data_IF_436227236725
#
_entry.id   IF_436227236725
#
_cell.length_a   1.000
_cell.length_b   1.000
_cell.length_c   1.000
_cell.angle_alpha   90.00
_cell.angle_beta   90.00
_cell.angle_gamma   90.00
#
_symmetry.space_group_name_H-M   'P 1'
#
loop_
_entity.id
_entity.type
_entity.pdbx_description
1 polymer ?
#
# COMPACT_ATOMS: atom_id res chain seq x y z
N UNK A 1 27.56 -20.85 -15.85
CA UNK A 1 27.34 -21.50 -14.86
C UNK A 1 25.56 -21.63 -15.05
N UNK A 2 24.97 -23.13 -14.52
CA UNK A 2 24.27 -22.93 -14.05
C UNK A 2 23.24 -22.52 -13.33
N UNK A 3 22.15 -22.03 -13.93
CA UNK A 3 21.03 -21.25 -13.03
C UNK A 3 20.28 -22.49 -12.14
N UNK A 4 20.16 -21.87 -10.94
CA UNK A 4 19.62 -22.88 -9.63
C UNK A 4 18.68 -21.95 -9.14
N UNK A 5 16.94 -22.70 -10.04
CA UNK A 5 15.93 -21.55 -8.95
C UNK A 5 15.80 -20.73 -8.85
N UNK A 6 15.74 -19.26 -10.20
CA UNK A 6 15.11 -18.21 -9.84
C UNK A 6 14.56 -17.76 -11.40
N UNK A 7 13.67 -16.74 -10.64
CA UNK A 7 12.89 -15.83 -12.44
C UNK A 7 13.64 -14.84 -12.50
N UNK A 8 13.61 -14.63 -13.95
CA UNK A 8 14.06 -13.43 -14.62
C UNK A 8 13.52 -12.46 -15.11
N UNK A 9 12.94 -11.33 -14.72
CA UNK A 9 12.54 -10.14 -15.04
C UNK A 9 12.93 -9.32 -15.87
N UNK A 10 13.22 -9.62 -17.43
CA UNK A 10 13.69 -8.57 -18.35
C UNK A 10 12.67 -8.28 -19.42
N UNK A 11 12.75 -6.69 -19.09
CA UNK A 11 11.34 -5.90 -20.23
C UNK A 11 12.08 -4.85 -20.54
N UNK A 12 12.34 -4.41 -22.03
CA UNK A 12 13.06 -3.43 -22.19
C UNK A 12 12.30 -2.18 -21.91
N UNK A 13 11.16 -2.06 -21.58
CA UNK A 13 10.62 -1.02 -21.82
C UNK A 13 9.77 -0.30 -20.22
N UNK A 14 9.95 -1.53 -19.16
CA UNK A 14 9.53 -1.10 -18.22
C UNK A 14 10.02 -0.82 -17.44
N UNK A 15 9.26 0.71 -16.74
CA UNK A 15 10.04 1.89 -15.79
C UNK A 15 9.29 1.75 -14.70
N UNK A 16 8.45 0.95 -14.11
CA UNK A 16 8.67 0.64 -12.33
C UNK A 16 7.93 -0.30 -12.33
N UNK A 17 8.86 -0.89 -11.06
CA UNK A 17 8.68 -2.30 -10.85
C UNK A 17 8.51 -2.71 -9.08
N UNK A 18 7.57 -3.29 -8.99
CA UNK A 18 7.41 -3.64 -7.53
C UNK A 18 7.23 -4.99 -7.23
N UNK A 19 8.22 -5.24 -6.33
CA UNK A 19 8.52 -6.74 -5.73
C UNK A 19 7.86 -7.08 -4.19
N UNK A 20 7.25 -7.85 -3.94
CA UNK A 20 6.45 -7.72 -2.82
C UNK A 20 6.11 -9.16 -2.27
N UNK A 21 6.42 -9.62 -1.46
CA UNK A 21 6.37 -10.92 -0.64
C UNK A 21 6.76 -12.08 -1.59
N UNK A 22 7.65 -11.98 -1.94
CA UNK A 22 8.65 -12.89 -2.71
C UNK A 22 9.72 -13.83 -1.77
N UNK A 23 9.63 -14.81 -2.09
CA UNK A 23 10.96 -15.72 -1.71
C UNK A 23 12.13 -16.59 -2.56
N UNK A 24 11.74 -16.53 -3.98
CA UNK A 24 12.45 -17.03 -5.21
C UNK A 24 13.40 -15.89 -5.53
N UNK A 25 14.98 -16.33 -5.45
CA UNK A 25 16.17 -15.47 -6.41
C UNK A 25 15.66 -14.63 -7.82
N UNK A 26 15.67 -13.39 -7.71
CA UNK A 26 15.13 -12.38 -8.73
C UNK A 26 16.25 -11.73 -9.39
N UNK A 27 16.45 -12.05 -10.29
CA UNK A 27 17.23 -11.20 -11.72
C UNK A 27 16.43 -10.29 -12.21
N UNK A 28 16.21 -8.92 -11.87
CA UNK A 28 15.54 -7.96 -12.96
C UNK A 28 16.57 -7.30 -13.81
N UNK A 29 16.56 -7.57 -15.08
CA UNK A 29 17.49 -7.02 -16.13
C UNK A 29 16.35 -6.19 -17.30
N UNK A 30 16.17 -4.73 -16.69
CA UNK A 30 14.98 -3.87 -17.35
C UNK A 30 15.74 -2.22 -17.59
N UNK A 31 16.66 -2.41 -18.52
CA UNK A 31 17.69 -0.80 -18.99
C UNK A 31 16.33 0.03 -18.78
N UNK A 32 14.92 0.51 -18.83
CA UNK A 32 14.80 1.55 -18.74
C UNK A 32 13.82 1.71 -17.08
N UNK A 33 14.30 0.74 -16.44
CA UNK A 33 13.13 0.31 -15.16
C UNK A 33 13.87 1.88 -14.19
N UNK A 34 13.21 3.39 -13.75
CA UNK A 34 13.05 4.29 -13.03
C UNK A 34 13.22 3.98 -11.82
N UNK A 35 12.29 3.40 -11.49
CA UNK A 35 11.66 3.10 -10.14
C UNK A 35 11.56 1.72 -9.57
N UNK A 36 12.34 1.05 -8.58
CA UNK A 36 11.92 0.23 -8.03
C UNK A 36 12.01 0.13 -6.61
N UNK A 37 10.53 -0.97 -6.12
CA UNK A 37 10.00 -1.19 -4.74
C UNK A 37 10.53 -2.28 -4.44
N UNK A 38 11.17 -3.07 -3.31
CA UNK A 38 11.38 -4.52 -3.12
C UNK A 38 10.91 -4.58 -1.80
N UNK A 39 9.58 -5.16 -1.49
CA UNK A 39 9.32 -5.04 0.12
C UNK A 39 9.33 -6.51 0.36
N UNK A 40 9.97 -7.06 1.45
CA UNK A 40 9.71 -8.46 2.33
C UNK A 40 10.28 -9.46 1.55
N UNK A 41 11.40 -9.12 0.71
CA UNK A 41 11.90 -10.29 -0.51
C UNK A 41 13.13 -11.04 0.33
N UNK A 42 13.20 -11.80 1.26
CA UNK A 42 14.24 -12.60 1.65
C UNK A 42 14.94 -13.67 0.63
N UNK A 43 14.89 -13.73 -0.75
CA UNK A 43 15.90 -13.80 -1.52
C UNK A 43 16.42 -13.04 -2.23
N UNK A 44 17.86 -13.06 -2.87
CA UNK A 44 18.63 -12.45 -3.19
C UNK A 44 18.08 -11.59 -4.41
N UNK A 45 18.26 -10.73 -4.64
CA UNK A 45 17.83 -9.71 -5.62
C UNK A 45 19.00 -8.87 -6.31
N UNK A 46 19.45 -9.60 -7.88
CA UNK A 46 20.13 -8.86 -8.48
C UNK A 46 19.17 -8.18 -9.47
N UNK A 47 19.73 -6.41 -9.38
CA UNK A 47 19.06 -5.27 -9.99
C UNK A 47 20.43 -5.18 -11.13
N UNK A 48 20.00 -4.78 -12.51
CA UNK A 48 20.56 -4.66 -13.60
C UNK A 48 19.85 -3.59 -14.10
N UNK A 49 19.77 -2.29 -13.07
CA UNK A 49 19.19 -1.32 -14.20
C UNK A 49 19.67 -0.04 -14.07
N UNK A 50 20.37 0.60 -15.11
CA UNK A 50 21.81 1.51 -15.43
C UNK A 50 20.98 2.68 -15.35
N UNK A 51 19.48 2.89 -15.16
CA UNK A 51 18.82 4.66 -15.60
C UNK A 51 18.34 4.49 -14.18
N UNK A 52 18.22 3.50 -13.17
CA UNK A 52 17.69 3.69 -11.67
C UNK A 52 17.61 5.10 -10.94
N UNK A 53 16.48 5.21 -10.74
CA UNK A 53 16.36 7.04 -10.21
C UNK A 53 16.00 6.43 -8.75
N UNK A 54 15.29 5.57 -8.53
CA UNK A 54 14.19 5.81 -7.14
C UNK A 54 14.43 4.18 -6.96
N UNK A 55 14.77 3.88 -5.65
CA UNK A 55 15.01 2.63 -4.92
C UNK A 55 13.85 2.75 -3.56
N UNK A 56 13.22 1.59 -3.51
CA UNK A 56 12.63 1.74 -1.65
C UNK A 56 12.82 0.32 -2.03
N UNK A 57 13.91 -0.10 -0.61
CA UNK A 57 14.50 -1.29 -0.33
C UNK A 57 13.76 -1.87 1.00
N UNK A 58 12.48 -2.38 1.66
CA UNK A 58 12.47 -2.82 3.11
C UNK A 58 12.27 -4.27 3.18
N UNK A 59 12.95 -4.72 3.82
CA UNK A 59 13.27 -6.19 3.92
C UNK A 59 13.63 -6.57 5.56
N UNK A 60 13.60 -8.21 5.59
CA UNK A 60 14.45 -8.37 6.64
C UNK A 60 16.15 -8.66 7.05
N UNK A 61 16.60 -8.91 5.70
CA UNK A 61 17.73 -9.25 5.77
C UNK A 61 18.18 -8.35 4.67
N UNK A 62 19.79 -8.37 4.68
CA UNK A 62 20.92 -7.95 3.35
C UNK A 62 21.17 -8.43 2.39
N UNK A 63 20.25 -8.61 1.32
CA UNK A 63 20.10 -9.76 0.06
C UNK A 63 20.08 -9.17 -1.01
N UNK A 64 19.70 -7.22 -1.07
CA UNK A 64 20.03 -6.96 -2.01
C UNK A 64 21.59 -6.44 -2.34
N UNK A 65 21.53 -6.83 -4.36
CA UNK A 65 22.88 -6.86 -5.42
C UNK A 65 22.43 -6.15 -5.86
N UNK A 66 23.25 -4.70 -6.04
CA UNK A 66 23.44 -3.97 -7.54
C UNK A 66 24.20 -4.53 -8.18
N UNK A 67 23.88 -5.36 -9.38
CA UNK A 67 25.00 -5.37 -10.23
C UNK A 67 25.52 -4.15 -11.68
N UNK A 68 24.96 -3.38 -11.06
CA UNK A 68 25.82 -2.01 -12.26
C UNK A 68 25.83 -1.03 -11.27
N UNK A 69 26.50 -0.31 -11.51
CA UNK A 69 26.79 1.11 -10.62
C UNK A 69 25.36 1.47 -11.36
N UNK A 70 25.19 1.89 -10.08
CA UNK A 70 23.76 2.82 -10.31
C UNK A 70 23.85 4.40 -10.71
N UNK A 71 24.67 5.21 -11.35
CA UNK A 71 25.45 6.32 -11.24
C UNK A 71 24.03 7.51 -11.46
N UNK A 72 23.15 6.89 -11.95
CA UNK A 72 21.92 7.50 -11.70
C UNK A 72 20.55 8.25 -10.34
N UNK A 73 21.23 7.02 -9.33
CA UNK A 73 19.89 6.60 -8.51
C UNK A 73 20.24 8.30 -7.44
N UNK A 74 19.08 8.82 -7.90
CA UNK A 74 18.52 10.00 -6.74
C UNK A 74 18.21 9.65 -5.34
N UNK A 75 16.94 8.63 -5.48
CA UNK A 75 16.41 8.91 -4.12
C UNK A 75 16.51 7.44 -3.83
N UNK A 76 16.53 7.29 -2.42
CA UNK A 76 17.25 5.86 -1.89
C UNK A 76 15.93 5.78 -0.48
N UNK A 77 15.68 4.94 -0.39
CA UNK A 77 14.92 4.28 1.30
C UNK A 77 15.06 2.91 1.05
N UNK A 78 16.23 2.73 2.25
CA UNK A 78 16.71 1.55 3.20
C UNK A 78 16.00 1.31 4.34
N UNK A 79 15.59 -0.02 4.31
CA UNK A 79 15.52 -0.54 5.71
C UNK A 79 15.66 -2.07 5.54
N UNK A 80 16.25 -2.05 6.83
CA UNK A 80 16.45 -3.62 6.72
C UNK A 80 16.05 -3.60 8.41
N UNK A 81 15.25 -4.65 8.42
CA UNK A 81 15.23 -5.14 10.40
C UNK A 81 16.42 -5.87 10.88
N UNK A 82 17.02 -6.83 10.16
CA UNK A 82 17.96 -7.58 11.13
C UNK A 82 19.29 -7.38 10.14
N UNK A 83 19.73 -6.55 9.99
CA UNK A 83 21.53 -6.54 9.02
C UNK A 83 22.23 -7.52 9.58
N UNK A 84 22.57 -8.08 9.02
CA UNK A 84 23.33 -9.58 9.07
C UNK A 84 25.09 -9.84 9.35
N UNK A 85 25.64 -8.67 8.07
CA UNK A 85 26.87 -8.53 7.64
C UNK A 85 27.08 -7.28 7.72
N UNK A 86 27.51 -6.33 8.53
CA UNK A 86 28.16 -4.80 8.45
C UNK A 86 28.81 -4.44 6.74
N UNK A 87 29.62 -5.33 6.65
CA UNK A 87 30.48 -5.26 5.23
C UNK A 87 29.43 -5.71 3.57
N UNK A 88 28.86 -6.41 3.86
CA UNK A 88 27.41 -5.97 3.43
C UNK A 88 26.40 -5.06 3.01
N UNK A 89 26.02 -4.22 4.46
CA UNK A 89 25.23 -3.03 4.74
C UNK A 89 26.25 -2.17 4.20
N UNK A 90 27.82 -2.02 4.32
CA UNK A 90 29.01 -0.76 3.60
C UNK A 90 28.66 -1.04 2.25
N UNK A 91 29.08 -2.15 1.75
CA UNK A 91 29.03 -2.39 0.08
C UNK A 91 27.69 -1.77 -0.37
N UNK A 92 26.51 -1.95 0.19
CA UNK A 92 25.04 -1.37 -0.51
C UNK A 92 25.67 0.33 -0.23
N UNK A 93 26.12 0.88 0.66
CA UNK A 93 26.17 1.86 0.94
C UNK A 93 27.12 2.88 0.06
N UNK A 94 28.12 2.29 -0.16
CA UNK A 94 29.08 2.70 -1.24
C UNK A 94 28.55 2.09 -2.64
N UNK A 95 27.91 1.51 -2.80
CA UNK A 95 27.14 1.95 -4.25
C UNK A 95 26.23 3.17 -4.46
N UNK A 96 25.82 3.92 -3.57
CA UNK A 96 24.94 5.06 -3.90
C UNK A 96 25.24 6.13 -3.80
N UNK A 97 26.50 6.13 -4.55
CA UNK A 97 27.15 7.45 -4.30
C UNK A 97 26.50 8.69 -5.14
N UNK A 98 25.23 8.47 -6.27
CA UNK A 98 24.89 9.56 -6.46
C UNK A 98 23.80 9.64 -5.59
N UNK A 99 23.17 9.53 -4.98
CA UNK A 99 22.09 9.77 -4.19
C UNK A 99 22.32 11.16 -3.40
N UNK A 100 21.24 11.85 -4.07
CA UNK A 100 20.63 13.00 -2.80
C UNK A 100 19.68 12.93 -1.94
N UNK A 101 18.47 12.09 -2.05
CA UNK A 101 17.94 11.99 -0.96
C UNK A 101 17.91 10.51 -0.11
N UNK A 102 18.66 10.01 0.99
CA UNK A 102 18.54 8.86 1.38
C UNK A 102 17.75 8.77 2.76
N UNK A 103 17.32 7.79 2.71
CA UNK A 103 16.28 7.71 3.56
C UNK A 103 16.90 5.52 4.41
N UNK A 104 17.43 6.08 5.89
CA UNK A 104 17.60 4.47 6.35
C UNK A 104 16.83 4.45 7.89
N UNK A 105 16.88 3.15 8.10
CA UNK A 105 16.25 2.82 9.23
C UNK A 105 17.29 2.76 10.32
N UNK A 106 17.27 3.02 11.58
CA UNK A 106 17.96 3.22 12.57
C UNK A 106 18.55 1.89 13.32
N UNK A 107 18.31 0.81 12.65
CA UNK A 107 18.67 -0.47 12.49
C UNK A 107 20.00 -0.15 12.19
N UNK A 108 20.37 -0.34 10.86
CA UNK A 108 21.40 0.03 10.12
C UNK A 108 22.64 0.76 10.94
N UNK A 109 21.71 1.82 11.18
CA UNK A 109 22.90 3.08 12.13
C UNK A 109 23.52 2.17 13.34
N UNK A 110 22.24 1.77 14.24
CA UNK A 110 22.93 1.10 15.09
C UNK A 110 23.99 -0.10 15.20
N UNK A 111 23.65 -0.82 14.07
CA UNK A 111 24.66 -1.76 13.31
C UNK A 111 26.15 -1.56 13.31
N UNK A 112 25.87 -0.32 12.13
CA UNK A 112 27.14 0.56 11.75
C UNK A 112 27.81 0.92 13.03
N UNK A 113 27.59 1.47 13.85
CA UNK A 113 27.84 2.12 15.33
C UNK A 113 28.59 0.96 16.30
N UNK A 114 28.34 -0.91 15.74
CA UNK A 114 28.87 -1.12 16.61
C UNK A 114 30.13 -2.08 15.75
N UNK A 115 29.90 -1.20 14.43
CA UNK A 115 31.15 -1.94 13.88
C UNK A 115 32.30 -0.86 12.89
N UNK A 116 32.19 0.24 14.13
CA UNK A 116 32.76 1.53 13.33
C UNK A 116 33.92 1.56 13.11
N UNK A 117 35.13 0.46 13.30
CA UNK A 117 36.57 0.37 12.81
C UNK A 117 36.22 0.12 11.67
N UNK A 118 35.19 -0.59 10.83
CA UNK A 118 34.93 -0.77 9.64
C UNK A 118 35.07 0.50 8.93
N UNK A 119 34.44 1.93 9.18
CA UNK A 119 34.06 2.77 8.96
C UNK A 119 34.90 4.03 8.59
N UNK A 120 35.49 4.06 10.09
CA UNK A 120 36.27 5.24 10.62
C UNK A 120 37.53 6.06 9.53
N UNK A 121 38.29 5.00 9.16
CA UNK A 121 39.16 5.09 7.59
C UNK A 121 38.76 5.45 6.11
N UNK A 122 37.26 5.26 6.11
CA UNK A 122 36.36 5.22 4.94
C UNK A 122 35.97 6.32 4.42
N UNK A 123 36.19 7.41 3.69
CA UNK A 123 35.88 8.54 2.93
C UNK A 123 34.25 8.40 2.83
N UNK A 124 33.41 9.03 2.66
CA UNK A 124 31.56 9.29 2.75
C UNK A 124 31.48 8.67 1.14
N UNK A 125 30.87 7.96 1.53
CA UNK A 125 30.65 7.67 -0.10
C UNK A 125 29.85 8.98 -0.98
N UNK A 126 28.95 9.64 -0.21
CA UNK A 126 27.59 10.38 -0.59
C UNK A 126 28.34 12.15 -0.88
N UNK A 127 29.01 12.31 -2.24
CA UNK A 127 29.27 13.88 -2.77
C UNK A 127 28.38 13.96 -2.92
N UNK A 128 27.18 13.47 -3.23
CA UNK A 128 25.93 14.50 -4.11
C UNK A 128 24.81 14.43 -2.85
N UNK A 129 24.98 14.02 -1.68
CA UNK A 129 23.48 14.22 -0.54
C UNK A 129 23.42 15.32 -0.71
N UNK A 130 21.85 15.39 -0.85
CA UNK A 130 21.09 17.04 -0.18
C UNK A 130 20.29 16.47 1.00
N UNK A 131 19.99 15.73 1.71
CA UNK A 131 19.35 14.87 2.67
C UNK A 131 19.62 13.63 2.61
N UNK A 132 19.62 13.61 4.33
CA UNK A 132 19.68 12.01 5.20
C UNK A 132 18.62 12.04 6.11
N UNK A 133 17.61 11.20 5.41
CA UNK A 133 16.82 11.23 7.13
C UNK A 133 17.38 9.36 7.53
N UNK A 134 16.73 9.63 8.87
CA UNK A 134 17.39 8.27 9.29
C UNK A 134 15.30 8.29 10.46
N UNK A 135 14.76 7.16 10.09
CA UNK A 135 13.77 6.12 10.48
C UNK A 135 13.49 5.75 11.37
N UNK A 136 13.22 5.73 12.37
CA UNK A 136 13.05 4.16 13.27
C UNK A 136 12.03 2.72 12.75
N UNK A 137 12.88 2.08 12.54
CA UNK A 137 11.71 0.68 12.27
C UNK A 137 10.84 0.17 13.32
N UNK A 138 9.91 -0.02 13.14
CA UNK A 138 8.58 -0.33 13.81
C UNK A 138 8.70 -1.98 14.89
N UNK A 139 9.81 -2.56 14.60
CA UNK A 139 9.97 -3.96 15.11
C UNK A 139 9.97 -4.22 16.55
N UNK A 140 8.42 -4.09 16.52
CA UNK A 140 8.01 -4.23 18.37
C UNK A 140 7.92 -3.08 19.30
N UNK A 141 6.69 -1.96 18.83
CA UNK A 141 6.01 -1.34 20.16
C UNK A 141 5.44 -1.65 21.20
N UNK A 142 5.45 -3.76 21.16
CA UNK A 142 4.79 -3.89 22.12
C UNK A 142 5.72 -4.05 23.55
N UNK A 143 6.82 -4.09 23.09
CA UNK A 143 7.89 -4.03 24.08
C UNK A 143 8.98 -2.82 24.47
N UNK A 144 8.88 -2.06 24.07
CA UNK A 144 9.41 -0.41 23.81
C UNK A 144 8.28 0.46 24.36
N UNK A 145 7.58 0.40 25.67
CA UNK A 145 6.88 1.21 26.28
C UNK A 145 7.77 2.27 27.08
N UNK A 146 9.00 1.56 26.94
CA UNK A 146 10.11 2.36 28.25
C UNK A 146 11.15 2.88 27.16
N UNK A 147 11.85 4.27 27.38
CA UNK A 147 12.95 4.74 26.53
C UNK A 147 12.64 5.02 24.74
N UNK A 148 12.55 5.93 24.70
CA UNK A 148 12.95 6.68 23.69
C UNK A 148 14.46 6.56 23.10
N UNK A 149 14.84 5.35 21.82
CA UNK A 149 16.07 5.39 22.25
C UNK A 149 16.49 6.67 21.35
N UNK A 150 17.33 7.89 22.11
CA UNK A 150 17.90 8.49 21.43
C UNK A 150 18.99 8.39 21.04
N UNK A 151 18.87 8.47 19.69
CA UNK A 151 20.21 7.75 19.26
C UNK A 151 20.82 8.79 18.77
N UNK A 152 22.15 8.67 20.01
CA UNK A 152 23.21 9.24 19.75
C UNK A 152 24.55 8.76 18.73
N UNK A 153 24.02 9.07 17.27
CA UNK A 153 25.07 8.52 16.39
C UNK A 153 26.35 9.15 16.54
N UNK A 154 27.41 8.30 16.75
CA UNK A 154 28.39 8.43 16.87
C UNK A 154 29.25 9.37 15.91
N UNK A 155 30.26 10.30 16.33
CA UNK A 155 31.21 11.14 15.03
C UNK A 155 31.70 10.61 13.85
N UNK A 156 32.01 9.39 14.40
CA UNK A 156 32.48 8.40 13.29
C UNK A 156 31.27 8.30 11.80
N UNK A 157 30.28 7.62 12.66
CA UNK A 157 28.96 7.54 11.48
C UNK A 157 28.54 8.56 11.32
N UNK A 158 28.52 9.61 11.73
CA UNK A 158 28.27 10.84 11.46
C UNK A 158 29.38 11.60 10.06
N UNK A 159 30.19 11.27 10.03
CA UNK A 159 31.18 11.48 9.29
C UNK A 159 31.33 11.09 8.28
N UNK A 160 31.59 9.83 8.17
CA UNK A 160 30.75 8.58 7.58
C UNK A 160 29.78 9.10 6.34
N UNK A 161 28.58 9.18 6.67
CA UNK A 161 27.56 9.29 6.21
C UNK A 161 27.23 11.25 5.76
N UNK A 162 28.09 12.50 6.11
CA UNK A 162 27.72 13.32 6.06
C UNK A 162 29.09 14.39 5.68
N UNK A 163 30.35 13.94 5.76
CA UNK A 163 31.90 14.64 5.84
C UNK A 163 31.75 14.83 4.29
N UNK A 164 31.57 13.63 3.16
CA UNK A 164 31.60 14.44 1.78
C UNK A 164 30.71 14.95 1.35
N UNK A 165 29.39 15.42 1.91
CA UNK A 165 28.53 16.50 0.99
C UNK A 165 29.25 18.02 1.15
N UNK A 166 29.62 18.67 -0.24
CA UNK A 166 29.89 19.51 -0.54
C UNK A 166 28.90 20.64 -0.59
N UNK A 167 27.34 20.26 0.07
CA UNK A 167 26.50 21.09 -0.15
C UNK A 167 25.73 21.81 0.76
N UNK A 168 26.44 23.12 0.45
CA UNK A 168 25.72 24.32 1.60
C UNK A 168 24.18 24.27 1.82
N UNK A 169 23.66 23.81 2.96
CA UNK A 169 22.48 23.03 3.06
C UNK A 169 22.11 21.74 2.84
N UNK A 170 23.03 20.79 3.00
CA UNK A 170 22.49 19.28 3.31
C UNK A 170 21.47 19.16 4.98
N UNK A 171 20.64 18.78 4.77
CA UNK A 171 19.33 18.54 5.60
C UNK A 171 19.82 17.17 6.37
N UNK A 172 20.12 16.92 7.87
CA UNK A 172 20.07 15.58 8.32
C UNK A 172 18.45 15.91 9.14
N UNK A 173 17.99 14.93 9.20
CA UNK A 173 16.97 14.33 10.07
C UNK A 173 16.73 13.33 10.59
N UNK A 174 16.22 13.19 12.24
CA UNK A 174 16.09 12.32 12.53
C UNK A 174 14.55 12.39 12.83
N UNK A 175 13.55 10.93 12.40
CA UNK A 175 12.16 11.33 12.52
C UNK A 175 12.07 10.33 13.62
N UNK A 176 10.99 11.06 14.77
CA UNK A 176 10.82 10.01 15.89
C UNK A 176 9.57 8.92 15.38
N UNK A 177 9.34 8.48 16.30
CA UNK A 177 8.21 7.28 16.48
C UNK A 177 7.23 7.74 16.80
N UNK A 178 6.67 8.56 16.99
CA UNK A 178 5.74 9.81 17.01
C UNK A 178 5.56 10.07 15.87
N UNK A 179 6.34 10.52 14.90
CA UNK A 179 5.89 10.89 13.49
C UNK A 179 5.84 9.95 12.71
N UNK A 180 6.66 8.66 12.73
CA UNK A 180 5.82 7.30 11.86
C UNK A 180 4.86 7.02 12.82
N UNK A 181 4.69 6.89 13.90
CA UNK A 181 3.27 6.37 14.51
C UNK A 181 1.99 6.88 13.49
N UNK A 182 2.07 8.63 14.12
CA UNK A 182 1.43 9.40 13.37
C UNK A 182 0.89 9.30 11.52
N UNK A 183 2.02 8.98 10.71
CA UNK A 183 1.74 8.59 9.29
C UNK A 183 1.13 7.47 9.06
N UNK A 184 1.55 6.49 10.06
CA UNK A 184 0.55 5.11 9.89
C UNK A 184 -0.71 5.24 9.94
N UNK A 185 -0.97 6.09 11.41
CA UNK A 185 -2.46 6.26 11.54
C UNK A 185 -3.10 6.85 10.79
N UNK A 186 -2.70 8.09 10.09
CA UNK A 186 -3.17 8.52 8.97
C UNK A 186 -3.66 7.87 7.67
N UNK A 187 -2.39 7.07 7.33
CA UNK A 187 -2.76 6.17 6.15
C UNK A 187 -3.86 4.97 6.26
N UNK A 188 -3.59 4.31 7.74
CA UNK A 188 -4.75 3.83 8.20
C UNK A 188 -6.28 4.19 7.89
N UNK A 189 -5.73 5.54 8.84
CA UNK A 189 -7.79 5.97 8.87
C UNK A 189 -8.31 6.19 7.59
N UNK A 190 -7.39 6.42 6.64
CA UNK A 190 -7.59 6.98 5.11
C UNK A 190 -8.16 5.75 4.42
N UNK A 191 -7.67 4.34 4.64
CA UNK A 191 -7.50 3.45 3.66
C UNK A 191 -9.08 3.08 4.89
N UNK A 192 -9.07 2.90 5.91
CA UNK A 192 -11.00 2.90 6.28
C UNK A 192 -11.98 3.65 5.92
N UNK A 193 -11.82 5.14 5.61
CA UNK A 193 -12.48 5.31 5.21
C UNK A 193 -12.75 5.49 4.07
N UNK A 194 -11.88 5.10 3.13
CA UNK A 194 -11.97 4.23 1.54
C UNK A 194 -13.18 3.27 1.70
N UNK A 195 -13.03 2.13 2.50
CA UNK A 195 -13.16 0.84 3.00
C UNK A 195 -14.75 1.77 3.24
N UNK A 196 -15.13 2.17 4.31
CA UNK A 196 -16.69 2.59 4.46
C UNK A 196 -17.04 3.25 3.43
N UNK A 197 -16.48 4.54 2.61
CA UNK A 197 -17.42 5.04 1.42
C UNK A 197 -17.66 4.17 0.44
N UNK A 198 -16.77 3.24 0.48
CA UNK A 198 -17.38 1.55 -0.71
C UNK A 198 -18.47 1.04 -0.66
N UNK A 199 -18.66 0.85 0.82
CA UNK A 199 -19.84 -0.35 1.32
C UNK A 199 -21.08 1.15 1.63
N UNK A 200 -20.89 2.34 1.96
CA UNK A 200 -21.98 3.19 1.82
C UNK A 200 -22.55 3.63 0.47
N UNK A 201 -21.59 3.21 -0.64
CA UNK A 201 -22.15 3.33 -2.33
C UNK A 201 -22.96 1.97 -2.11
N UNK A 202 -22.05 0.65 -2.05
CA UNK A 202 -22.91 -0.39 -2.74
C UNK A 202 -24.28 -0.41 -1.65
N UNK A 203 -24.59 0.07 0.13
CA UNK A 203 -25.92 0.40 0.39
C UNK A 203 -26.82 1.17 -0.39
N UNK A 204 -26.22 1.92 -0.92
CA UNK A 204 -27.00 3.03 -1.46
C UNK A 204 -27.65 2.52 -3.00
N UNK A 205 -26.79 2.15 -3.76
CA UNK A 205 -27.29 1.43 -4.75
C UNK A 205 -28.30 0.10 -4.90
N UNK A 206 -28.17 -0.80 -3.64
CA UNK A 206 -29.07 -1.80 -3.20
C UNK A 206 -30.35 -1.01 -2.65
N UNK A 207 -30.07 0.07 -1.84
CA UNK A 207 -31.28 0.44 -1.34
C UNK A 207 -32.06 0.89 -2.70
N UNK A 208 -31.87 1.68 -4.09
CA UNK A 208 -32.06 2.16 -5.18
C UNK A 208 -33.14 0.61 -6.17
N UNK A 209 -32.01 -0.40 -6.07
CA UNK A 209 -32.88 -1.45 -6.74
C UNK A 209 -33.80 -2.23 -6.14
N UNK A 210 -33.84 -2.48 -4.62
CA UNK A 210 -34.95 -2.73 -3.64
C UNK A 210 -36.09 -1.85 -3.87
N UNK A 211 -35.88 -0.39 -4.12
CA UNK A 211 -36.68 0.43 -3.93
C UNK A 211 -37.72 0.55 -5.45
N UNK A 212 -37.11 0.43 -6.78
CA UNK A 212 -37.33 -0.08 -7.73
C UNK A 212 -38.28 -1.52 -8.27
N UNK A 213 -37.77 -2.36 -7.66
CA UNK A 213 -38.62 -3.91 -7.56
C UNK A 213 -39.65 -3.83 -6.86
N UNK A 214 -39.75 -3.11 -5.42
CA UNK A 214 -40.98 -2.54 -5.15
C UNK A 214 -41.88 -1.80 -5.56
N UNK A 215 -41.57 -0.82 -6.47
CA UNK A 215 -42.37 -0.05 -7.06
C UNK A 215 -43.04 -0.63 -8.81
N UNK A 216 -42.21 -2.00 -8.96
CA UNK A 216 -42.52 -2.87 -10.11
C UNK A 216 -43.59 -3.73 -9.68
N UNK A 217 -43.64 -4.43 -8.08
CA UNK A 217 -43.89 -5.47 -8.10
C UNK A 217 -45.93 -5.14 -7.29
N UNK A 218 -45.79 -3.41 -7.07
CA UNK A 218 -47.02 -3.14 -6.68
C UNK A 218 -47.83 -2.65 -8.10
N UNK A 219 -47.24 -2.39 -8.82
CA UNK A 219 -48.10 -1.47 -10.84
C UNK A 219 -48.90 -2.65 -11.10
N UNK A 220 -48.65 -3.96 -10.85
CA UNK A 220 -49.73 -5.29 -11.40
C UNK A 220 -50.85 -5.46 -10.83
N UNK A 221 -50.21 -5.34 -9.09
CA UNK A 221 -51.56 -5.64 -8.24
C UNK A 221 -52.18 -4.67 -7.93
N UNK A 222 -51.68 -3.55 -8.33
CA UNK A 222 -53.00 -2.32 -8.55
C UNK A 222 -54.05 -2.50 -9.65
N UNK A 223 -53.47 -2.60 -11.28
CA UNK A 223 -54.03 -3.15 -12.47
C UNK A 223 -54.87 -4.11 -12.12
N UNK A 224 -54.54 -5.53 -11.35
CA UNK A 224 -55.17 -6.22 -11.09
C UNK A 224 -56.42 -5.94 -10.17
N UNK A 225 -56.86 -5.58 -9.16
CA UNK A 225 -57.34 -4.64 -7.85
C UNK A 225 -58.77 -4.10 -8.51
N UNK A 226 -57.94 -2.95 -9.40
CA UNK A 226 -58.78 -1.76 -10.12
C UNK A 226 -60.19 -2.72 -11.30
N UNK A 227 -59.14 -3.82 -11.70
CA UNK A 227 -60.18 -5.04 -12.67
C UNK A 227 -61.11 -5.76 -11.86
N UNK A 228 -60.79 -5.93 -10.88
CA UNK A 228 -61.88 -6.97 -10.03
C UNK A 228 -62.80 -5.72 -9.49
N UNK A 229 -62.18 -4.28 -8.89
CA UNK A 229 -63.52 -3.53 -8.78
C UNK A 229 -64.51 -3.41 -9.82
N UNK A 230 -63.66 -2.68 -10.85
CA UNK A 230 -64.33 -2.97 -12.37
C UNK A 230 -65.41 -4.20 -12.41
N UNK A 231 -65.17 -5.14 -12.56
CA UNK A 231 -66.27 -6.62 -12.41
C UNK A 231 -67.38 -6.22 -11.50
N UNK A 232 -66.94 -6.09 -10.29
CA UNK A 232 -67.51 -6.43 -9.27
C UNK A 232 -68.75 -5.02 -9.26
N UNK A 233 -68.21 -4.09 -10.21
CA UNK A 233 -69.22 -2.93 -10.22
C UNK A 233 -69.72 -3.19 -11.69
N UNK A 234 -69.72 -3.96 -12.15
CA UNK A 234 -70.75 -4.21 -13.29
C UNK A 234 -71.61 -5.36 -13.10
N UNK A 235 -70.63 -6.43 -12.19
CA UNK A 235 -72.05 -7.08 -11.75
C UNK A 235 -73.23 -6.96 -11.03
N UNK A 236 -72.65 -5.83 -9.94
CA UNK A 236 -73.91 -5.01 -8.95
C UNK A 236 -74.80 -4.30 -9.78
N UNK A 237 -74.48 -3.81 -11.23
CA UNK A 237 -75.40 -3.39 -12.39
C UNK A 237 -76.31 -4.01 -12.92
N UNK A 238 -75.87 -5.78 -12.86
CA UNK A 238 -77.04 -6.91 -13.47
C UNK A 238 -77.41 -7.45 -12.79
N UNK A 239 -77.40 -7.27 -10.94
CA UNK A 239 -78.66 -7.81 -10.36
C UNK A 239 -79.86 -6.56 -9.57
N UNK A 240 -79.43 -5.41 -10.49
CA UNK A 240 -80.50 -4.73 -10.44
C UNK A 240 -81.70 -4.71 -10.91
N UNK A 241 -82.09 -5.65 -11.95
CA UNK A 241 -83.35 -5.85 -12.48
C UNK A 241 -84.16 -6.69 -12.58
N UNK A 242 -84.68 -7.33 -11.18
CA UNK A 242 -86.07 -8.10 -11.65
C UNK A 242 -87.17 -8.26 -10.49
N UNK A 243 -87.99 -6.88 -10.45
CA UNK A 243 -88.66 -7.18 -9.72
C UNK A 243 -90.21 -7.19 -10.35
N UNK A 244 -91.04 -8.62 -10.62
CA UNK A 244 -92.48 -8.43 -11.11
C UNK A 244 -92.43 -9.78 -10.70
N UNK A 245 -93.12 -10.90 -9.67
CA UNK A 245 -93.73 -12.00 -9.27
C UNK A 245 -94.92 -11.91 -8.21
N UNK A 246 -95.86 -11.75 -8.84
CA UNK A 246 -97.53 -11.95 -8.27
C UNK A 246 -97.95 -12.89 -7.58
N UNK A 247 -97.65 -12.47 -6.32
CA UNK A 247 -98.44 -13.72 -5.06
C UNK A 247 -99.80 -14.50 -5.87
N UNK A 248 -100.61 -15.75 -5.30
CA UNK A 248 -101.52 -15.98 -5.54
C UNK A 248 -103.17 -15.80 -4.32
N UNK A 249 -104.03 -15.05 -5.10
CA UNK A 249 -104.91 -14.78 -3.88
C UNK A 249 -105.92 -15.71 -3.55
N UNK A 250 -105.91 -15.82 -2.37
CA UNK A 250 -107.09 -16.74 -1.71
C UNK A 250 -108.74 -16.90 -2.40
N UNK A 251 -109.19 -17.88 -2.50
CA UNK A 251 -110.82 -18.27 -2.26
C UNK A 251 -110.64 -19.31 -1.16
N UNK A 252 -111.99 -18.94 -0.54
CA UNK A 252 -112.46 -19.97 0.66
C UNK A 252 -113.70 -20.86 -0.48
N UNK A 253 -113.68 -21.86 0.58
CA UNK A 253 -115.12 -22.44 0.59
C UNK A 253 -114.92 -23.96 1.11
#
# INVERSE_FOLDING_TARGET
MTAPNGFNISHPVLTSLTLDDGRTRTKVDTPQLKTLTIIDWPAICLICAPILSSLHYKTSYDHLRLATDVFHLEKVDVCISNPSDPRKTLFLLQQLRSVKFLTLNLEIIKFLSSSVELISHQPSPFANLKSLKVYPNNVNLVVEKQTQPEVTMSTEIKNYLLDSSPAPGATFTIVSHEEVRAARNVTSAQNLMSELQGFLDEWKENRETNTAHMKLDKAPMEVENRRAQLKAKKEMAVWGTDDTYQGPVRERA
#
